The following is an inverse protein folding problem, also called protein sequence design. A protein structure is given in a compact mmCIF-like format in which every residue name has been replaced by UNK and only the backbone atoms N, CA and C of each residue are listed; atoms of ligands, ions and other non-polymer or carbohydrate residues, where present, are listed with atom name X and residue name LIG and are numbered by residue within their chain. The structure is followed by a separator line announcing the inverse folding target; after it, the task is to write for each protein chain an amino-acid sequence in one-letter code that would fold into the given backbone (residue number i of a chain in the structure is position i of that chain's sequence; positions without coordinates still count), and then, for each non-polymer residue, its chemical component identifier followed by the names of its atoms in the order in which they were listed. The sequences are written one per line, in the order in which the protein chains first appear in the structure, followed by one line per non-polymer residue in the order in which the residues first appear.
data_IF_018324381137
#
_entry.id   IF_018324381137
#
_cell.length_a   1.000
_cell.length_b   1.000
_cell.length_c   1.000
_cell.angle_alpha   90.00
_cell.angle_beta   90.00
_cell.angle_gamma   90.00
#
_symmetry.space_group_name_H-M   'P 1'
#
loop_
_entity.id
_entity.type
_entity.pdbx_description
1 polymer ?
#
# COMPACT_ATOMS: atom_id res chain seq x y z
N UNK A 1 4.83 -12.48 -4.00
CA UNK A 1 5.63 -11.42 -3.77
C UNK A 1 5.16 -10.42 -5.07
N UNK A 2 4.57 -9.36 -4.81
CA UNK A 2 3.78 -8.52 -5.32
C UNK A 2 3.75 -6.96 -4.87
N UNK A 3 4.10 -6.51 -6.08
CA UNK A 3 4.76 -4.88 -5.89
C UNK A 3 3.24 -4.20 -6.06
N UNK A 4 3.32 -2.63 -5.84
CA UNK A 4 2.35 -1.70 -6.92
C UNK A 4 2.40 -1.89 -8.28
N UNK A 5 3.54 -1.65 -8.93
CA UNK A 5 3.55 -1.91 -10.49
C UNK A 5 3.18 -3.28 -10.64
N UNK A 6 2.38 -4.01 -9.84
CA UNK A 6 2.21 -5.35 -10.71
C UNK A 6 0.04 -5.28 -10.69
N UNK A 7 -0.46 -4.07 -10.43
CA UNK A 7 -1.65 -3.77 -10.58
C UNK A 7 -1.65 -2.50 -11.46
N UNK A 8 -0.22 -1.60 -11.46
CA UNK A 8 -0.38 -0.29 -11.68
C UNK A 8 0.67 -0.51 -12.74
N UNK A 9 0.49 -1.01 -13.47
CA UNK A 9 1.46 -0.93 -14.52
C UNK A 9 1.35 0.00 -15.78
N UNK A 10 2.78 0.77 -16.29
CA UNK A 10 2.57 1.41 -17.47
C UNK A 10 2.25 1.10 -18.32
N UNK A 11 2.35 0.15 -18.78
CA UNK A 11 1.30 -0.56 -20.52
C UNK A 11 0.59 -0.63 -20.20
N UNK A 12 -0.35 -0.81 -19.27
CA UNK A 12 -1.74 -0.80 -18.93
C UNK A 12 -2.52 0.47 -18.36
N UNK A 13 -1.84 1.39 -18.61
CA UNK A 13 -2.34 2.74 -18.53
C UNK A 13 -2.13 3.18 -17.04
N UNK A 14 -1.48 2.52 -16.05
CA UNK A 14 -1.31 2.71 -14.77
C UNK A 14 -1.97 1.54 -13.54
N UNK A 15 -2.80 1.05 -14.85
CA UNK A 15 -3.80 -0.47 -14.27
C UNK A 15 -3.48 -1.56 -14.71
N UNK A 16 -4.13 -2.40 -14.45
CA UNK A 16 -3.87 -4.06 -14.58
C UNK A 16 -4.86 -4.38 -15.85
N UNK A 17 -5.43 -3.97 -16.17
CA UNK A 17 -6.41 -4.49 -17.27
C UNK A 17 -6.86 -5.25 -16.76
N UNK A 18 -7.79 -5.87 -16.10
CA UNK A 18 -8.62 -6.24 -15.30
C UNK A 18 -9.92 -5.50 -14.58
N UNK A 19 -10.92 -6.45 -14.85
CA UNK A 19 -12.45 -5.91 -14.17
C UNK A 19 -12.28 -6.02 -12.63
N UNK A 20 -11.52 -7.09 -12.52
CA UNK A 20 -11.35 -7.42 -10.80
C UNK A 20 -9.95 -8.35 -10.66
N UNK A 21 -9.58 -7.29 -10.14
CA UNK A 21 -8.00 -7.60 -9.69
C UNK A 21 -7.35 -9.08 -9.59
N UNK A 22 -6.25 -9.25 -9.26
CA UNK A 22 -5.61 -10.29 -8.86
C UNK A 22 -4.55 -9.84 -7.97
N UNK A 23 -4.23 -10.15 -6.38
CA UNK A 23 -3.58 -9.52 -5.26
C UNK A 23 -2.37 -10.75 -5.62
N UNK A 24 -1.92 -10.79 -3.94
CA UNK A 24 -0.54 -11.66 -3.47
C UNK A 24 -0.96 -12.93 -3.96
N UNK A 25 0.03 -13.72 -4.33
CA UNK A 25 -0.25 -15.15 -4.75
C UNK A 25 -0.57 -15.39 -6.65
N UNK A 26 -0.67 -14.59 -7.20
CA UNK A 26 -0.95 -14.69 -8.33
C UNK A 26 0.28 -14.49 -9.66
N UNK A 27 -0.20 -14.92 -10.41
CA UNK A 27 1.40 -15.17 -11.85
C UNK A 27 1.08 -14.49 -12.88
N UNK A 28 2.15 -14.02 -13.13
CA UNK A 28 2.46 -12.54 -14.21
C UNK A 28 2.02 -10.91 -13.74
N UNK A 29 1.30 -10.70 -15.28
CA UNK A 29 1.13 -9.10 -14.88
C UNK A 29 -0.03 -9.03 -16.12
N UNK A 30 -0.62 -7.61 -15.89
CA UNK A 30 -2.07 -7.35 -16.58
C UNK A 30 -3.22 -8.29 -16.94
N UNK A 31 -3.67 -8.47 -18.21
CA UNK A 31 -4.86 -8.89 -18.38
C UNK A 31 -4.31 -10.18 -18.77
N UNK A 32 -3.20 -10.77 -18.84
CA UNK A 32 -2.80 -12.43 -19.00
C UNK A 32 -2.63 -12.98 -17.22
N UNK A 33 -2.60 -12.24 -16.11
CA UNK A 33 -2.62 -12.85 -14.75
C UNK A 33 -3.34 -13.50 -14.45
N UNK A 34 -2.38 -15.10 -13.83
CA UNK A 34 -3.47 -15.88 -13.23
C UNK A 34 -3.28 -15.64 -11.91
N UNK A 35 -4.67 -16.86 -11.39
CA UNK A 35 -5.08 -16.73 -9.86
C UNK A 35 -3.81 -17.32 -9.13
N UNK A 36 -2.40 -18.06 -9.67
CA UNK A 36 -1.35 -18.52 -9.31
C UNK A 36 -2.45 -20.08 -8.84
N UNK A 37 -1.11 -21.09 -8.06
CA UNK A 37 -1.22 -22.40 -8.50
C UNK A 37 -0.97 -22.55 -6.80
N UNK A 38 -1.66 -23.94 -6.55
CA UNK A 38 -1.34 -24.29 -5.17
C UNK A 38 -2.10 -23.94 -3.73
N UNK A 39 -0.99 -24.37 -3.00
CA UNK A 39 -1.69 -23.20 -1.65
C UNK A 39 -1.66 -21.65 -1.62
N UNK A 40 -0.74 -21.32 -2.49
CA UNK A 40 -0.50 -20.06 -2.70
C UNK A 40 -1.65 -19.55 -3.52
N UNK A 41 -2.52 -19.92 -4.19
CA UNK A 41 -3.50 -19.43 -5.09
C UNK A 41 -4.22 -18.57 -4.32
N UNK A 42 -4.70 -17.52 -4.91
CA UNK A 42 -5.44 -16.80 -4.52
C UNK A 42 -6.84 -17.11 -4.06
N UNK A 43 -7.64 -16.72 -3.31
CA UNK A 43 -8.45 -16.92 -2.58
C UNK A 43 -9.72 -16.17 -2.79
N UNK A 44 -9.59 -15.17 -3.49
CA UNK A 44 -10.38 -14.03 -3.84
C UNK A 44 -9.76 -12.99 -4.67
N UNK A 45 -10.49 -12.57 -5.86
CA UNK A 45 -10.14 -11.67 -6.42
C UNK A 45 -10.35 -10.24 -5.38
N UNK A 46 -9.25 -9.20 -6.15
CA UNK A 46 -9.95 -7.97 -5.53
C UNK A 46 -11.54 -7.36 -6.71
N UNK A 47 -11.97 -6.84 -5.50
CA UNK A 47 -13.30 -6.22 -6.04
C UNK A 47 -13.49 -5.57 -7.03
N UNK A 48 -12.48 -4.92 -7.26
CA UNK A 48 -12.25 -3.42 -8.27
C UNK A 48 -11.07 -3.67 -9.26
N UNK A 49 -11.40 -2.83 -10.11
CA UNK A 49 -10.18 -2.52 -11.51
C UNK A 49 -8.72 -2.22 -10.41
N UNK A 50 -7.84 -1.94 -10.21
CA UNK A 50 -6.97 -1.62 -9.88
C UNK A 50 -6.91 -0.11 -10.60
N UNK A 51 -7.20 0.91 -10.49
CA UNK A 51 -7.75 2.24 -10.97
C UNK A 51 -6.36 2.93 -11.60
N UNK A 52 -6.11 3.59 -12.33
CA UNK A 52 -5.38 4.47 -13.32
C UNK A 52 -4.47 5.30 -11.99
N UNK A 53 -3.22 5.89 -12.29
CA UNK A 53 -2.41 6.77 -10.96
C UNK A 53 -2.08 8.47 -11.93
N UNK A 54 -2.71 8.26 -12.51
CA UNK A 54 -2.69 9.57 -13.34
C UNK A 54 -3.42 10.53 -12.76
N UNK A 55 -2.39 11.94 -12.25
CA UNK A 55 -3.45 13.11 -11.60
C UNK A 55 -3.86 13.07 -10.76
N UNK A 56 -3.85 11.52 -9.41
CA UNK A 56 -4.31 12.11 -8.44
C UNK A 56 -3.47 12.03 -7.18
N UNK A 57 -2.40 12.83 -7.94
CA UNK A 57 -1.42 13.40 -6.79
C UNK A 57 -2.20 15.54 -6.91
N UNK A 58 -3.16 15.69 -7.29
CA UNK A 58 -3.46 17.34 -7.81
C UNK A 58 -3.66 17.39 -5.92
N UNK A 59 -3.96 18.75 -5.66
CA UNK A 59 -3.97 19.17 -4.22
C UNK A 59 -5.71 19.41 -4.14
N UNK A 60 -6.66 19.28 -5.30
CA UNK A 60 -7.59 19.01 -5.37
C UNK A 60 -8.58 18.20 -4.83
N UNK A 61 -8.10 17.00 -4.98
CA UNK A 61 -8.36 15.29 -4.67
C UNK A 61 -8.31 15.54 -3.59
N UNK A 62 -9.35 15.30 -2.97
CA UNK A 62 -10.21 15.11 -1.69
C UNK A 62 -10.73 13.95 -1.02
N UNK A 63 -11.09 13.04 -1.80
CA UNK A 63 -11.54 11.41 -1.95
C UNK A 63 -11.02 10.68 -2.89
N UNK A 64 -10.59 9.85 -2.32
CA UNK A 64 -10.00 8.47 -2.82
C UNK A 64 -11.03 7.08 -3.04
N UNK A 65 -11.02 6.43 -3.87
CA UNK A 65 -11.81 5.06 -3.94
C UNK A 65 -13.16 5.36 -4.82
N UNK A 66 -14.10 4.56 -5.26
CA UNK A 66 -15.08 4.62 -5.42
C UNK A 66 -16.31 4.60 -4.58
N UNK A 67 -16.28 4.14 -3.45
CA UNK A 67 -17.08 4.19 -2.43
C UNK A 67 -16.59 5.58 -1.32
N UNK A 68 -15.52 6.39 -2.06
CA UNK A 68 -14.87 7.45 -1.19
C UNK A 68 -14.35 7.12 0.51
N UNK A 69 -14.54 5.82 0.89
CA UNK A 69 -13.64 5.11 2.15
C UNK A 69 -12.44 5.92 2.46
N UNK A 70 -11.85 6.68 1.61
CA UNK A 70 -10.72 7.38 1.99
C UNK A 70 -10.81 8.86 1.72
N UNK A 71 -10.74 9.77 2.84
CA UNK A 71 -11.13 11.23 2.17
C UNK A 71 -10.65 11.82 3.29
N UNK A 72 -10.21 13.15 3.29
CA UNK A 72 -9.75 14.36 3.91
C UNK A 72 -10.93 14.70 4.56
N UNK A 73 -10.26 14.69 6.15
CA UNK A 73 -11.66 14.68 7.35
C UNK A 73 -10.75 15.67 8.66
N UNK A 74 -11.48 16.20 9.15
CA UNK A 74 -10.92 16.48 11.07
C UNK A 74 -11.60 15.35 11.79
N UNK A 75 -11.96 14.09 11.10
CA UNK A 75 -12.49 13.18 12.63
C UNK A 75 -11.54 12.94 12.73
N UNK A 76 -9.95 12.51 12.61
CA UNK A 76 -9.33 11.85 13.24
C UNK A 76 -8.19 12.80 13.02
N UNK A 77 -7.15 12.64 14.49
CA UNK A 77 -5.83 13.67 14.27
C UNK A 77 -5.19 13.14 12.75
N UNK A 78 -4.78 12.37 12.42
CA UNK A 78 -4.06 11.79 11.34
C UNK A 78 -4.39 12.71 9.55
N UNK A 79 -5.69 13.50 9.53
CA UNK A 79 -6.24 14.41 9.17
C UNK A 79 -7.08 13.73 7.65
N UNK A 80 -7.21 12.26 8.31
CA UNK A 80 -8.41 11.20 7.51
C UNK A 80 -9.16 10.19 7.72
N UNK A 81 -10.36 10.39 6.75
CA UNK A 81 -11.49 9.58 7.24
C UNK A 81 -10.69 8.16 6.22
N UNK A 82 -10.85 6.66 7.28
CA UNK A 82 -10.03 5.84 5.98
C UNK A 82 -10.59 4.24 6.99
N UNK A 83 -10.44 3.27 6.11
CA UNK A 83 -10.68 1.64 6.54
C UNK A 83 -9.77 1.88 7.94
N UNK A 84 -8.55 2.66 8.33
CA UNK A 84 -7.76 2.67 9.13
C UNK A 84 -8.36 3.30 10.61
N UNK A 85 -9.41 4.41 10.33
CA UNK A 85 -9.58 4.93 10.91
C UNK A 85 -8.73 5.67 12.21
N UNK A 86 -8.32 5.59 13.66
CA UNK A 86 -7.31 6.52 14.40
C UNK A 86 -5.92 5.58 14.23
N UNK A 87 -6.25 4.72 13.72
CA UNK A 87 -5.23 3.72 13.56
C UNK A 87 -3.97 4.30 12.08
N UNK A 88 -4.67 5.15 11.28
CA UNK A 88 -3.87 5.51 9.84
C UNK A 88 -2.56 6.26 10.96
N UNK A 89 -1.52 6.12 10.57
CA UNK A 89 -0.31 6.86 11.17
C UNK A 89 -0.63 8.92 10.76
N UNK A 90 -0.01 9.86 11.75
CA UNK A 90 -0.14 11.14 11.82
C UNK A 90 1.37 10.95 10.81
N UNK A 91 1.31 12.65 10.16
CA UNK A 91 2.29 12.98 9.47
C UNK A 91 2.31 12.63 7.99
N UNK A 92 0.91 12.27 7.41
CA UNK A 92 1.04 11.90 6.17
C UNK A 92 0.68 13.02 5.45
N UNK A 93 1.28 13.44 4.36
CA UNK A 93 0.80 15.26 4.12
C UNK A 93 -0.24 15.18 2.79
N UNK A 94 -0.20 14.32 2.45
CA UNK A 94 -1.76 14.09 1.19
C UNK A 94 -2.41 13.01 1.32
N UNK A 95 -3.77 13.00 0.66
CA UNK A 95 -4.32 11.43 0.69
C UNK A 95 -3.75 10.83 -0.14
N UNK A 96 -2.74 10.95 -1.38
CA UNK A 96 -1.85 9.83 -2.19
C UNK A 96 -1.10 9.01 -1.06
N UNK A 97 -0.67 9.59 0.18
CA UNK A 97 0.07 8.90 0.76
C UNK A 97 -0.54 8.33 1.79
N UNK A 98 -1.46 8.64 1.94
CA UNK A 98 -2.62 7.85 2.88
C UNK A 98 -3.08 6.77 2.38
N UNK A 99 -3.25 6.09 0.84
CA UNK A 99 -3.71 5.40 0.11
C UNK A 99 -2.42 4.84 -0.32
N UNK A 100 -1.50 5.12 -0.29
CA UNK A 100 -0.37 4.18 -1.13
C UNK A 100 0.33 3.16 0.09
N UNK A 101 -0.01 3.39 1.42
CA UNK A 101 0.13 2.42 2.69
C UNK A 101 -0.89 1.46 2.69
N UNK A 102 -2.54 1.60 2.42
CA UNK A 102 -3.71 0.32 2.46
C UNK A 102 -3.67 -0.53 1.66
N UNK A 103 -3.25 -0.46 0.23
CA UNK A 103 -3.15 -1.96 0.08
C UNK A 103 -2.29 -2.77 0.67
N UNK A 104 -1.21 -2.41 1.16
CA UNK A 104 -0.20 -3.31 1.92
C UNK A 104 -0.77 -3.75 3.21
N UNK A 105 -1.99 -3.62 4.03
CA UNK A 105 -2.76 -4.23 4.74
C UNK A 105 -3.54 -5.20 4.20
N UNK A 106 -4.31 -5.11 3.17
CA UNK A 106 -5.10 -5.75 2.80
C UNK A 106 -4.80 -6.84 2.57
N UNK A 107 -5.59 -7.80 2.64
CA UNK A 107 -5.36 -9.59 2.46
C UNK A 107 -5.29 -9.75 1.20
N UNK A 108 -6.30 -9.51 0.24
CA UNK A 108 -6.61 -9.56 -1.38
C UNK A 108 -6.23 -9.29 -2.19
N UNK A 109 -5.39 -8.33 -1.27
CA UNK A 109 -4.24 -7.17 -2.22
C UNK A 109 -2.63 -7.32 -2.34
N UNK A 110 -2.06 -7.06 -1.28
CA UNK A 110 -0.83 -7.46 -0.99
C UNK A 110 -0.29 -8.17 0.00
N UNK A 111 -1.23 -8.03 1.31
CA UNK A 111 -0.44 -8.83 2.59
C UNK A 111 -0.11 -10.33 2.47
N UNK A 112 -1.57 -10.75 1.61
CA UNK A 112 -1.58 -12.47 1.47
C UNK A 112 -2.40 -13.17 2.40
N UNK A 113 -2.50 -14.47 2.67
CA UNK A 113 -2.94 -15.11 3.79
C UNK A 113 -2.75 -15.14 5.22
N UNK A 114 -3.21 -15.46 5.96
CA UNK A 114 -2.72 -15.58 7.37
C UNK A 114 -1.56 -16.49 7.58
N UNK A 115 -0.56 -16.48 7.94
CA UNK A 115 0.28 -17.48 8.53
C UNK A 115 1.32 -18.06 6.76
N UNK A 116 1.24 -17.16 5.85
CA UNK A 116 1.85 -16.80 4.70
C UNK A 116 3.44 -16.28 4.89
N UNK A 117 3.11 -15.07 5.80
CA UNK A 117 4.49 -14.35 6.31
C UNK A 117 3.79 -13.40 7.43
N UNK A 118 4.50 -12.08 7.81
CA UNK A 118 4.56 -11.45 8.79
C UNK A 118 3.78 -10.44 8.91
N UNK A 119 3.28 -9.93 7.82
CA UNK A 119 2.96 -8.92 7.43
C UNK A 119 1.02 -9.26 7.30
N UNK A 120 0.71 -10.57 6.72
CA UNK A 120 -0.29 -10.76 6.78
C UNK A 120 -0.64 -11.39 8.11
N UNK A 121 0.11 -11.69 9.18
CA UNK A 121 -0.33 -12.30 10.49
C UNK A 121 -0.87 -10.98 11.35
N UNK A 122 0.25 -10.20 11.24
CA UNK A 122 -0.10 -8.48 11.79
C UNK A 122 -1.60 -7.68 10.99
N UNK A 123 -1.42 -8.08 9.95
CA UNK A 123 -2.91 -7.16 9.65
C UNK A 123 -3.94 -8.13 10.00
N UNK A 124 -4.28 -9.25 9.90
CA UNK A 124 -5.34 -9.80 10.99
C UNK A 124 -5.48 -9.68 12.70
N UNK A 125 -4.28 -9.14 13.18
CA UNK A 125 -4.43 -9.10 14.11
C UNK A 125 -5.06 -7.06 14.71
N UNK A 126 -4.10 -6.18 13.87
CA UNK A 126 -3.89 -5.05 13.82
C UNK A 126 -4.07 -4.26 12.97
N UNK A 127 -4.43 -3.07 12.52
CA UNK A 127 -3.44 -2.66 10.79
C UNK A 127 -2.49 -1.61 10.92
N UNK A 128 -2.41 -1.72 11.99
CA UNK A 128 -1.62 -0.38 12.11
C UNK A 128 0.17 -1.43 12.18
N UNK A 129 -0.23 -2.80 13.27
CA UNK A 129 1.04 -3.36 13.42
C UNK A 129 1.91 -4.05 11.72
N UNK A 130 0.81 -3.68 10.83
CA UNK A 130 1.57 -4.08 9.29
C UNK A 130 2.92 -2.83 9.11
N UNK A 131 2.66 -1.72 9.21
CA UNK A 131 3.72 -0.52 8.72
C UNK A 131 4.84 -0.49 9.53
N UNK A 132 4.99 -1.14 10.35
CA UNK A 132 6.70 -0.91 11.46
C UNK A 132 7.46 -2.44 10.28
N UNK A 133 6.50 -3.18 9.95
CA UNK A 133 7.08 -4.41 9.75
C UNK A 133 8.02 -4.54 8.29
N UNK A 134 6.94 -3.16 7.50
CA UNK A 134 7.58 -3.03 6.00
C UNK A 134 8.31 -1.83 6.18
N UNK A 135 8.38 -0.73 7.04
CA UNK A 135 9.80 0.60 7.42
C UNK A 135 10.44 -0.31 7.74
N UNK A 136 10.88 -1.43 8.15
CA UNK A 136 11.78 -2.19 8.90
C UNK A 136 12.16 -2.70 8.10
N UNK A 137 11.84 -3.14 6.70
CA UNK A 137 12.09 -4.10 5.36
C UNK A 137 12.76 -3.84 4.64
N UNK A 138 12.59 -2.06 4.59
CA UNK A 138 13.36 -0.99 3.85
C UNK A 138 14.67 -0.59 4.54
N UNK A 139 14.37 0.35 5.74
CA UNK A 139 15.40 -0.25 6.55
C UNK A 139 16.50 -0.36 6.29
N UNK A 140 16.35 -1.98 6.82
CA UNK A 140 17.41 -3.21 6.91
C UNK A 140 18.35 -3.36 5.63
N UNK A 141 18.05 -2.40 4.18
CA UNK A 141 18.86 -2.57 3.06
C UNK A 141 19.87 -1.22 3.18
N UNK A 142 21.37 -1.11 2.99
CA UNK A 142 21.78 -0.11 3.25
C UNK A 142 21.81 1.08 2.68
N UNK A 143 21.39 0.81 1.39
CA UNK A 143 21.03 1.78 0.14
C UNK A 143 20.24 2.50 -0.04
N UNK A 144 18.96 2.27 1.13
CA UNK A 144 17.95 2.33 1.26
C UNK A 144 17.84 3.33 2.32
N UNK A 145 18.40 3.26 3.64
CA UNK A 145 18.54 3.62 4.68
C UNK A 145 19.57 4.62 4.43
N UNK A 146 20.21 4.84 3.49
CA UNK A 146 21.31 5.67 3.09
C UNK A 146 20.40 6.87 2.38
N UNK A 147 19.94 6.74 1.83
CA UNK A 147 18.77 7.15 0.25
C UNK A 147 17.84 8.03 1.43
N UNK A 148 17.36 7.92 1.98
CA UNK A 148 16.70 8.53 3.38
C UNK A 148 16.88 9.08 3.80
N UNK A 149 18.40 8.86 4.99
CA UNK A 149 18.78 10.32 5.49
C UNK A 149 19.30 11.39 4.88
N UNK A 150 19.87 11.18 3.36
CA UNK A 150 20.01 12.16 2.35
C UNK A 150 19.21 12.79 2.15
N UNK A 151 17.78 12.34 1.96
CA UNK A 151 16.65 12.80 1.21
C UNK A 151 15.63 13.51 2.01
N UNK A 152 15.27 13.19 3.50
CA UNK A 152 14.99 13.81 4.96
C UNK A 152 15.38 14.68 5.91
N UNK A 153 15.30 15.56 5.62
CA UNK A 153 15.62 16.51 7.30
C UNK A 153 15.18 15.75 8.53
N UNK A 154 14.53 15.28 9.04
CA UNK A 154 14.30 14.87 9.83
C UNK A 154 14.70 13.40 9.90
N UNK A 155 15.01 12.82 9.61
CA UNK A 155 16.11 11.40 10.10
C UNK A 155 17.61 11.37 9.47
N UNK A 156 18.07 11.15 10.72
CA UNK A 156 19.58 11.37 11.37
C UNK A 156 20.19 9.70 11.05
N UNK A 157 19.23 8.94 11.22
CA UNK A 157 19.68 7.32 10.76
C UNK A 157 18.62 6.47 10.41
N UNK A 158 19.20 5.40 9.23
CA UNK A 158 18.42 4.69 9.15
C UNK A 158 17.07 3.88 9.72
N UNK A 159 17.18 3.91 11.22
CA UNK A 159 16.52 3.20 12.05
C UNK A 159 15.39 4.40 12.55
N UNK A 160 15.45 5.58 12.14
CA UNK A 160 14.27 6.49 12.25
C UNK A 160 13.50 6.39 11.23
N UNK A 161 13.54 5.64 9.94
CA UNK A 161 12.75 5.62 8.55
C UNK A 161 11.13 5.14 9.10
N UNK A 162 10.20 5.17 9.18
CA UNK A 162 9.33 4.83 8.98
C UNK A 162 8.23 5.00 8.14
N UNK A 163 7.25 4.24 8.34
CA UNK A 163 5.94 4.57 7.32
C UNK A 163 5.75 5.98 6.37
N UNK A 164 5.63 6.46 7.39
CA UNK A 164 5.45 8.31 6.81
C UNK A 164 6.62 8.56 5.65
N UNK A 165 7.52 8.27 6.08
CA UNK A 165 8.83 8.68 5.20
C UNK A 165 8.73 7.80 3.44
N UNK A 166 8.67 6.34 3.74
CA UNK A 166 8.36 5.46 2.59
C UNK A 166 6.67 6.05 1.51
N UNK A 167 6.01 6.40 2.75
CA UNK A 167 4.53 6.69 1.95
C UNK A 167 5.38 8.14 1.04
N UNK A 168 6.34 9.05 1.51
CA UNK A 168 6.53 10.31 1.02
C UNK A 168 7.36 10.49 -0.05
N UNK A 169 7.90 9.54 -0.13
CA UNK A 169 9.41 9.41 -1.46
C UNK A 169 8.74 8.63 -2.26
#
# INVERSE_FOLDING_TARGET
NISCGTCHHHRFGGSDGLSLGIGEGGIGIGPTRLPGFGDSRIKKRVPRNASALWNIGAKEVKILFQDGRLSVSDEYENGFNSPAEEWLPNGLDTILAAQAILPMTAQFEMAGNPKENEVAGATHDRIDAVWPIIAKRVRVIPAYGQEFVEAFDDVDTADQVDITHIAKA
#
